data_IF_645459811380
#
_entry.id   IF_645459811380
#
_cell.length_a   1.000
_cell.length_b   1.000
_cell.length_c   1.000
_cell.angle_alpha   90.00
_cell.angle_beta   90.00
_cell.angle_gamma   90.00
#
_symmetry.space_group_name_H-M   'P 1'
#
loop_
_entity.id
_entity.type
_entity.pdbx_description
1 polymer ?
#
# COMPACT_ATOMS: atom_id res chain seq x y z
N UNK A 1 19.74 18.92 -19.33
CA UNK A 1 18.74 19.66 -18.32
C UNK A 1 17.42 20.32 -18.56
N UNK A 2 17.43 21.12 -19.24
CA UNK A 2 16.27 21.50 -19.68
C UNK A 2 15.21 21.23 -20.36
N UNK A 3 15.79 20.46 -21.42
CA UNK A 3 14.95 19.18 -22.70
C UNK A 3 14.34 18.30 -21.43
N UNK A 4 15.28 17.75 -20.58
CA UNK A 4 14.63 16.88 -19.86
C UNK A 4 13.18 16.87 -19.13
N UNK A 5 13.33 18.07 -18.27
CA UNK A 5 12.24 18.74 -17.61
C UNK A 5 11.18 18.90 -18.60
N UNK A 6 11.47 19.73 -19.83
CA UNK A 6 10.58 20.19 -20.97
C UNK A 6 9.91 18.96 -21.49
N UNK A 7 10.48 17.54 -21.51
CA UNK A 7 9.77 16.68 -22.40
C UNK A 7 9.08 15.95 -21.45
N UNK A 8 8.88 15.51 -19.66
CA UNK A 8 8.24 15.36 -18.94
C UNK A 8 7.44 16.22 -18.55
N UNK A 9 7.02 17.92 -19.34
CA UNK A 9 6.09 18.44 -18.97
C UNK A 9 4.67 18.12 -18.94
N UNK A 10 3.61 18.23 -18.67
CA UNK A 10 2.48 17.83 -18.68
C UNK A 10 1.84 18.23 -20.59
N UNK A 11 2.35 19.40 -21.11
CA UNK A 11 1.94 19.94 -21.93
C UNK A 11 2.69 19.16 -23.22
N UNK A 12 3.91 19.17 -23.04
CA UNK A 12 4.53 18.35 -24.29
C UNK A 12 4.08 17.07 -24.09
N UNK A 13 3.78 15.90 -23.15
CA UNK A 13 3.31 14.74 -22.72
C UNK A 13 1.77 14.95 -23.95
N UNK A 14 1.17 16.18 -23.74
CA UNK A 14 -0.43 15.68 -24.97
C UNK A 14 0.24 16.29 -26.10
N UNK A 15 1.17 17.44 -26.33
CA UNK A 15 1.44 17.11 -28.04
C UNK A 15 2.10 16.32 -28.66
N UNK A 16 3.04 15.22 -27.40
CA UNK A 16 3.92 13.89 -27.85
C UNK A 16 2.27 13.31 -27.98
N UNK A 17 1.62 13.16 -27.67
CA UNK A 17 0.52 12.18 -27.88
C UNK A 17 -0.31 12.17 -29.19
N UNK A 18 -0.64 13.90 -29.46
CA UNK A 18 -1.47 14.14 -30.55
C UNK A 18 -0.49 13.91 -31.83
N UNK A 19 0.81 14.23 -31.77
CA UNK A 19 1.93 13.57 -32.95
C UNK A 19 1.62 12.43 -33.16
N UNK A 20 2.22 11.31 -31.97
CA UNK A 20 1.41 9.74 -32.51
C UNK A 20 0.52 9.73 -32.99
N UNK A 21 -0.62 9.93 -32.77
CA UNK A 21 -1.90 9.77 -32.97
C UNK A 21 -2.10 9.92 -34.30
N UNK A 22 -1.68 11.42 -35.10
CA UNK A 22 -1.22 11.55 -36.28
C UNK A 22 -0.96 11.11 -37.29
N UNK A 23 0.46 10.71 -36.78
CA UNK A 23 1.26 10.45 -37.58
C UNK A 23 1.29 8.61 -38.03
N UNK A 24 0.19 7.94 -37.23
CA UNK A 24 0.04 6.90 -37.55
C UNK A 24 -1.59 6.42 -37.61
N UNK A 25 -1.85 7.82 -37.94
CA UNK A 25 -3.61 7.38 -38.03
C UNK A 25 -4.67 6.64 -37.01
N UNK A 26 -4.52 7.32 -35.73
CA UNK A 26 -5.10 6.79 -34.33
C UNK A 26 -5.98 7.54 -34.50
N UNK A 27 -7.31 7.17 -34.13
CA UNK A 27 -8.06 8.48 -33.27
C UNK A 27 -7.74 8.11 -31.79
N UNK A 28 -7.58 9.62 -31.71
CA UNK A 28 -6.84 10.03 -30.76
C UNK A 28 -8.14 10.19 -28.90
N UNK A 29 -8.98 9.80 -29.87
CA UNK A 29 -10.74 10.14 -29.17
C UNK A 29 -11.04 8.22 -28.37
N UNK A 30 -9.83 7.81 -28.62
CA UNK A 30 -10.09 6.01 -28.67
C UNK A 30 -9.48 5.66 -27.04
N UNK A 31 -10.00 5.70 -26.53
CA UNK A 31 -9.29 5.39 -24.77
C UNK A 31 -8.08 4.44 -25.29
N UNK A 32 -8.50 3.12 -25.79
CA UNK A 32 -7.41 1.93 -25.88
C UNK A 32 -6.52 2.92 -26.50
N UNK A 33 -6.21 3.75 -27.50
CA UNK A 33 -5.03 4.23 -28.52
C UNK A 33 -4.24 4.99 -26.91
N UNK A 34 -4.86 5.77 -26.41
CA UNK A 34 -4.42 6.81 -25.50
C UNK A 34 -3.84 5.90 -24.23
N UNK A 35 -4.47 5.00 -23.90
CA UNK A 35 -3.52 4.26 -22.32
C UNK A 35 -2.23 3.64 -23.47
N UNK A 36 -2.21 3.07 -24.98
CA UNK A 36 -1.42 2.40 -25.27
C UNK A 36 0.03 3.71 -25.40
N UNK A 37 -0.56 4.59 -25.67
CA UNK A 37 0.74 5.64 -26.19
C UNK A 37 1.40 6.08 -24.93
N UNK A 38 0.08 6.35 -23.92
CA UNK A 38 0.57 6.36 -22.35
C UNK A 38 1.77 5.44 -21.91
N UNK A 39 1.14 4.15 -21.77
CA UNK A 39 2.14 2.89 -21.37
C UNK A 39 3.40 2.97 -21.86
N UNK A 40 3.68 3.64 -23.56
CA UNK A 40 4.97 3.43 -23.97
C UNK A 40 5.58 4.41 -23.54
N UNK A 41 5.38 5.75 -23.54
CA UNK A 41 6.07 6.49 -22.98
C UNK A 41 6.80 7.20 -21.61
N UNK A 42 5.54 6.07 -20.94
CA UNK A 42 5.87 5.68 -19.30
C UNK A 42 7.21 5.00 -19.00
N UNK A 43 7.91 4.40 -19.84
CA UNK A 43 8.81 3.07 -20.02
C UNK A 43 10.43 3.93 -20.77
N UNK A 44 9.86 5.25 -20.90
CA UNK A 44 10.97 6.20 -21.36
C UNK A 44 11.68 6.72 -20.66
N UNK A 45 13.15 6.92 -20.59
CA UNK A 45 13.49 7.92 -19.54
C UNK A 45 14.27 9.15 -20.34
N UNK A 46 13.46 9.90 -19.28
CA UNK A 46 13.58 11.88 -20.12
C UNK A 46 15.23 11.40 -20.43
N UNK A 47 16.19 11.41 -19.59
CA UNK A 47 17.56 11.72 -19.27
C UNK A 47 18.32 10.91 -21.20
N UNK A 48 17.64 10.06 -21.29
CA UNK A 48 18.31 8.95 -22.72
C UNK A 48 17.37 9.73 -23.69
N UNK A 49 17.19 10.21 -23.90
CA UNK A 49 16.25 10.63 -25.12
C UNK A 49 17.12 12.33 -25.20
N UNK A 50 16.92 13.06 -23.87
CA UNK A 50 17.45 14.26 -24.15
C UNK A 50 19.24 14.10 -24.53
N UNK A 51 19.37 12.98 -24.82
CA UNK A 51 20.81 13.37 -24.97
C UNK A 51 21.21 13.06 -27.00
N UNK A 52 20.15 12.83 -26.93
CA UNK A 52 19.85 12.57 -29.11
C UNK A 52 18.99 13.52 -29.66
N UNK A 53 18.91 14.61 -28.35
CA UNK A 53 18.05 15.73 -29.99
C UNK A 53 18.42 17.19 -29.17
N UNK A 54 18.30 18.02 -29.86
CA UNK A 54 18.61 19.30 -29.22
C UNK A 54 17.76 20.17 -29.77
N UNK A 55 16.48 20.14 -29.65
CA UNK A 55 15.18 20.59 -29.40
C UNK A 55 14.28 19.56 -28.80
N UNK A 56 13.13 19.95 -28.28
CA UNK A 56 11.85 19.67 -27.43
C UNK A 56 11.11 18.60 -29.09
N UNK A 57 10.89 19.24 -29.45
CA UNK A 57 10.68 18.72 -30.91
C UNK A 57 10.98 17.43 -31.69
N UNK A 58 12.24 18.08 -31.81
CA UNK A 58 13.16 16.48 -32.12
C UNK A 58 12.94 15.72 -31.82
N UNK A 59 13.40 15.75 -30.33
CA UNK A 59 12.68 14.60 -28.86
C UNK A 59 11.78 14.30 -29.54
N UNK A 60 10.26 14.42 -29.44
CA UNK A 60 9.41 14.00 -29.80
C UNK A 60 9.27 13.50 -30.72
N UNK A 61 9.70 14.21 -32.58
CA UNK A 61 9.87 13.16 -33.49
C UNK A 61 10.56 11.50 -33.22
N UNK A 62 11.55 12.31 -32.83
CA UNK A 62 12.45 10.31 -32.28
C UNK A 62 11.48 9.75 -31.57
N UNK A 63 11.09 10.18 -30.68
CA UNK A 63 10.11 9.40 -29.79
C UNK A 63 9.10 8.56 -30.70
N UNK A 64 8.18 9.65 -31.34
CA UNK A 64 7.17 8.77 -32.52
C UNK A 64 7.91 7.51 -33.62
N UNK A 65 8.93 8.10 -33.95
CA UNK A 65 9.49 7.41 -34.54
C UNK A 65 9.93 5.43 -34.23
N UNK A 66 10.42 5.94 -32.97
CA UNK A 66 11.11 4.66 -31.62
C UNK A 66 9.19 4.02 -31.73
N UNK A 67 7.76 4.88 -31.14
CA UNK A 67 6.96 4.02 -31.36
C UNK A 67 6.17 3.04 -32.68
N UNK A 68 6.87 3.84 -33.95
CA UNK A 68 6.44 3.35 -35.01
C UNK A 68 7.39 2.31 -35.51
N UNK A 69 8.72 2.02 -35.16
CA UNK A 69 9.30 0.91 -35.32
C UNK A 69 8.71 -0.30 -34.29
N UNK A 70 8.17 -0.20 -33.23
CA UNK A 70 7.66 -1.46 -32.65
C UNK A 70 6.27 -1.23 -32.97
N UNK A 71 5.43 -0.62 -33.66
CA UNK A 71 4.36 -0.96 -34.39
C UNK A 71 4.38 -2.18 -35.35
N UNK A 72 5.75 -1.64 -36.14
CA UNK A 72 6.05 -2.85 -37.22
C UNK A 72 6.99 -4.17 -37.20
N UNK A 73 7.47 -4.05 -35.36
CA UNK A 73 7.99 -5.27 -35.15
C UNK A 73 7.33 -6.33 -34.51
N UNK A 74 6.13 -5.95 -33.77
CA UNK A 74 5.14 -6.79 -33.05
C UNK A 74 4.23 -7.66 -33.89
N UNK A 75 3.39 -6.79 -34.39
CA UNK A 75 2.81 -6.91 -35.48
C UNK A 75 1.15 -7.01 -34.75
N UNK A 76 0.97 -6.48 -33.63
CA UNK A 76 0.00 -7.08 -32.14
C UNK A 76 0.09 -6.18 -31.23
N UNK A 77 -0.70 -5.41 -30.54
CA UNK A 77 -0.73 -4.49 -29.30
C UNK A 77 0.10 -4.80 -28.20
N UNK A 78 0.63 -4.15 -27.85
CA UNK A 78 1.63 -4.04 -26.57
C UNK A 78 1.16 -5.50 -25.77
N UNK A 79 2.41 -6.10 -25.13
CA UNK A 79 1.89 -7.20 -24.57
C UNK A 79 2.10 -6.43 -23.07
N UNK A 80 0.92 -7.20 -22.48
CA UNK A 80 0.59 -7.08 -20.81
C UNK A 80 1.56 -6.84 -20.09
N UNK A 81 2.86 -7.87 -20.35
CA UNK A 81 4.27 -7.57 -19.68
C UNK A 81 5.14 -6.08 -20.14
N UNK A 82 4.89 -5.30 -18.90
CA UNK A 82 5.76 -4.16 -18.64
C UNK A 82 7.52 -3.92 -19.09
N UNK A 83 7.92 -5.63 -18.23
CA UNK A 83 9.11 -6.11 -18.20
C UNK A 83 9.91 -6.23 -19.28
N UNK A 84 9.12 -7.36 -20.07
CA UNK A 84 9.53 -7.77 -21.65
C UNK A 84 9.07 -6.39 -22.66
N UNK A 85 8.51 -5.13 -22.38
CA UNK A 85 9.15 -4.04 -22.99
C UNK A 85 9.76 -3.62 -22.76
N UNK A 86 10.15 -3.54 -21.56
CA UNK A 86 10.74 -2.09 -21.36
C UNK A 86 12.45 -2.52 -21.37
N UNK A 87 12.90 -4.10 -21.84
CA UNK A 87 14.08 -4.71 -22.24
C UNK A 87 14.03 -4.48 -23.80
N UNK A 88 12.99 -4.42 -23.82
CA UNK A 88 13.56 -3.97 -25.92
C UNK A 88 13.51 -2.88 -26.06
N UNK A 89 12.73 -1.64 -25.52
CA UNK A 89 13.15 -0.51 -26.03
C UNK A 89 14.24 -0.18 -25.36
N UNK A 90 15.25 -0.68 -24.11
CA UNK A 90 16.47 -0.09 -23.84
C UNK A 90 17.77 -0.98 -24.61
N UNK A 91 17.18 -1.90 -25.55
CA UNK A 91 18.05 -2.60 -26.71
C UNK A 91 17.79 -1.42 -28.11
N UNK A 92 16.93 -1.05 -28.29
CA UNK A 92 16.76 -0.12 -29.12
C UNK A 92 17.33 0.60 -29.25
N UNK A 93 17.17 1.40 -28.08
CA UNK A 93 18.06 2.97 -27.67
C UNK A 93 19.24 2.89 -27.41
N UNK A 94 19.55 1.55 -27.26
CA UNK A 94 21.38 1.05 -27.22
C UNK A 94 22.43 0.91 -28.57
N UNK A 95 21.41 0.32 -29.63
CA UNK A 95 22.64 0.09 -30.76
C UNK A 95 22.64 1.08 -31.69
N UNK A 96 24.15 1.72 -31.90
CA UNK A 96 24.25 3.00 -32.67
C UNK A 96 24.24 2.33 -34.54
N UNK A 97 23.58 3.32 -35.04
CA UNK A 97 23.13 2.83 -36.37
C UNK A 97 24.02 2.64 -37.28
N UNK A 98 23.66 1.49 -37.90
CA UNK A 98 24.36 0.81 -39.33
C UNK A 98 23.36 0.91 -40.13
N UNK A 99 23.65 1.64 -41.05
CA UNK A 99 23.08 1.88 -42.09
C UNK A 99 23.97 1.04 -43.07
N UNK A 100 23.44 0.31 -44.02
CA UNK A 100 23.63 -0.04 -45.30
C UNK A 100 23.20 -1.25 -45.59
N UNK A 101 22.72 -1.32 -46.77
CA UNK A 101 21.67 -2.31 -47.76
C UNK A 101 20.90 -2.67 -48.00
N UNK A 102 20.08 -2.80 -49.32
CA UNK A 102 18.79 -3.23 -49.29
C UNK A 102 19.27 -4.41 -50.98
N UNK A 103 18.25 -5.45 -51.69
CA UNK A 103 16.96 -5.63 -51.13
C UNK A 103 16.60 -6.53 -51.55
N UNK A 104 15.49 -7.67 -50.94
CA UNK A 104 14.77 -8.43 -51.80
C UNK A 104 14.82 -10.03 -52.65
N UNK A 105 14.68 -10.91 -52.05
CA UNK A 105 14.41 -12.24 -52.83
C UNK A 105 13.49 -12.78 -52.06
N UNK A 106 12.16 -12.92 -53.08
CA UNK A 106 11.32 -13.55 -52.94
C UNK A 106 11.36 -15.23 -52.32
N UNK A 107 9.83 -15.42 -51.79
CA UNK A 107 9.19 -16.88 -52.50
C UNK A 107 7.92 -16.77 -51.86
N UNK A 108 6.93 -17.17 -52.10
CA UNK A 108 5.33 -17.26 -51.99
C UNK A 108 5.39 -18.65 -50.96
N UNK A 109 4.22 -19.08 -50.14
CA UNK A 109 3.81 -20.32 -50.06
C UNK A 109 2.13 -20.01 -49.76
N UNK A 110 1.25 -20.41 -50.54
CA UNK A 110 0.01 -20.46 -50.17
C UNK A 110 -0.33 -21.55 -48.97
N UNK A 111 -1.33 -22.00 -48.28
CA UNK A 111 -2.43 -23.02 -47.82
C UNK A 111 -2.40 -22.64 -46.43
N UNK A 112 -3.51 -23.51 -45.63
CA UNK A 112 -4.79 -23.69 -46.09
C UNK A 112 -5.55 -23.59 -44.81
N UNK A 113 -6.95 -23.04 -44.73
CA UNK A 113 -8.40 -23.83 -43.81
C UNK A 113 -8.39 -24.57 -42.74
N UNK A 114 -9.49 -24.19 -42.15
CA UNK A 114 -10.51 -25.26 -41.14
C UNK A 114 -9.57 -24.98 -39.65
N UNK A 115 -10.83 -25.36 -38.48
CA UNK A 115 -12.22 -25.25 -39.02
C UNK A 115 -12.82 -25.01 -37.61
N UNK A 116 -14.48 -24.39 -37.45
CA UNK A 116 -15.22 -24.92 -36.69
C UNK A 116 -15.11 -24.60 -35.00
N UNK A 117 -16.35 -24.23 -34.37
CA UNK A 117 -16.71 -23.74 -33.28
C UNK A 117 -17.09 -24.92 -32.25
N UNK A 118 -17.03 -24.66 -30.46
CA UNK A 118 -17.39 -24.86 -29.36
C UNK A 118 -18.01 -23.99 -28.37
N UNK A 119 -19.33 -23.83 -28.51
CA UNK A 119 -20.02 -23.52 -27.94
C UNK A 119 -19.82 -24.86 -26.59
N UNK A 120 -20.39 -23.86 -25.62
CA UNK A 120 -20.54 -24.50 -23.86
C UNK A 120 -20.91 -23.55 -23.20
N UNK A 121 -22.03 -23.85 -21.96
CA UNK A 121 -22.92 -23.11 -21.60
C UNK A 121 -22.37 -22.57 -20.40
N UNK A 122 -22.88 -21.46 -20.30
CA UNK A 122 -22.89 -20.56 -18.64
C UNK A 122 -23.29 -21.49 -17.83
N UNK A 123 -22.66 -21.62 -16.74
CA UNK A 123 -23.43 -22.09 -15.38
C UNK A 123 -24.24 -21.27 -14.48
N UNK A 124 -25.16 -21.65 -14.39
CA UNK A 124 -26.43 -20.72 -13.39
C UNK A 124 -25.99 -20.33 -12.18
N UNK A 125 -26.23 -18.72 -11.53
CA UNK A 125 -26.34 -17.99 -10.05
C UNK A 125 -27.47 -19.10 -9.63
N UNK A 126 -26.88 -19.28 -8.19
CA UNK A 126 -27.67 -20.17 -7.01
C UNK A 126 -27.63 -18.84 -5.92
N UNK A 127 -28.94 -18.37 -6.13
CA UNK A 127 -29.46 -17.45 -5.07
C UNK A 127 -29.60 -18.35 -3.83
N UNK A 128 -29.42 -18.16 -2.96
CA UNK A 128 -28.83 -18.70 -1.21
C UNK A 128 -30.17 -18.12 -0.71
N UNK A 129 -31.48 -18.55 -0.43
CA UNK A 129 -32.29 -18.14 0.48
C UNK A 129 -32.05 -18.31 1.69
N UNK A 130 -32.08 -17.75 2.68
CA UNK A 130 -32.04 -18.12 4.11
C UNK A 130 -33.08 -18.52 4.47
N UNK A 131 -33.08 -19.62 5.36
CA UNK A 131 -34.19 -20.50 6.25
C UNK A 131 -34.81 -19.86 7.14
N UNK A 132 -36.04 -19.73 7.21
CA UNK A 132 -36.37 -19.09 8.36
C UNK A 132 -36.95 -20.20 9.69
N UNK A 133 -35.90 -20.20 10.58
CA UNK A 133 -36.01 -20.88 11.79
C UNK A 133 -37.44 -19.95 12.47
N UNK A 134 -38.29 -20.49 13.02
CA UNK A 134 -39.40 -20.83 13.93
C UNK A 134 -39.25 -20.53 15.37
N UNK A 135 -39.12 -19.65 15.94
CA UNK A 135 -39.04 -19.89 17.35
C UNK A 135 -40.15 -20.28 18.08
N UNK A 136 -40.17 -21.67 18.64
CA UNK A 136 -40.96 -21.89 19.45
C UNK A 136 -41.19 -21.21 20.92
N UNK A 137 -42.18 -20.48 21.35
CA UNK A 137 -42.62 -20.03 22.55
C UNK A 137 -43.07 -21.01 24.10
N UNK A 138 -41.78 -20.45 24.73
CA UNK A 138 -42.68 -21.07 26.45
C UNK A 138 -42.43 -19.81 27.02
N UNK A 139 -42.77 -20.41 28.30
CA UNK A 139 -43.74 -19.46 28.62
C UNK A 139 -42.80 -18.43 30.10
N UNK A 140 -43.09 -17.08 30.51
CA UNK A 140 -42.57 -16.26 31.50
C UNK A 140 -43.15 -16.85 32.78
N UNK A 141 -42.64 -16.39 33.93
CA UNK A 141 -42.91 -16.52 35.31
C UNK A 141 -43.05 -14.82 35.68
N UNK A 142 -43.67 -14.68 36.52
CA UNK A 142 -44.11 -13.67 37.79
C UNK A 142 -43.43 -12.16 38.07
N UNK A 143 -44.26 -11.21 38.07
CA UNK A 143 -43.48 -10.40 38.87
C UNK A 143 -43.32 -10.12 40.04
N UNK A 144 -41.94 -9.47 40.13
CA UNK A 144 -41.69 -8.84 41.79
C UNK A 144 -41.71 -7.26 41.98
N UNK A 145 -42.04 -6.81 42.04
CA UNK A 145 -42.37 -5.38 42.50
C UNK A 145 -40.73 -4.89 43.50
N UNK A 146 -40.21 -4.62 43.31
CA UNK A 146 -39.21 -3.36 44.57
C UNK A 146 -38.78 -1.97 43.89
N UNK A 147 -39.09 -1.09 44.99
CA UNK A 147 -39.19 0.53 44.44
C UNK A 147 -37.68 1.07 44.46
N UNK A 148 -37.59 2.27 44.08
CA UNK A 148 -36.18 3.09 43.63
C UNK A 148 -35.63 3.61 44.62
N UNK A 149 -34.25 3.29 45.17
CA UNK A 149 -33.45 4.49 45.45
C UNK A 149 -32.22 4.92 44.91
N UNK A 150 -31.95 6.08 44.57
CA UNK A 150 -31.23 7.07 44.54
C UNK A 150 -29.61 7.03 43.64
N UNK A 151 -29.70 8.56 42.99
CA UNK A 151 -28.88 8.68 42.10
C UNK A 151 -26.97 8.74 42.31
N UNK A 152 -26.41 8.36 42.26
CA UNK A 152 -24.99 8.58 42.35
C UNK A 152 -24.37 8.45 41.33
N UNK A 153 -23.81 9.50 40.99
CA UNK A 153 -23.64 10.46 39.97
C UNK A 153 -21.92 9.75 40.28
N UNK A 154 -21.39 8.18 39.39
CA UNK A 154 -19.83 8.20 40.00
C UNK A 154 -19.17 9.10 38.64
N UNK A 155 -18.30 9.21 38.87
CA UNK A 155 -17.53 9.95 37.98
C UNK A 155 -16.79 9.07 37.44
N UNK A 156 -16.66 8.22 35.91
CA UNK A 156 -15.69 7.16 35.35
C UNK A 156 -14.17 7.77 35.24
N UNK A 157 -13.51 7.44 36.28
CA UNK A 157 -11.96 7.73 35.81
C UNK A 157 -11.24 6.53 34.93
N UNK A 158 -11.37 7.12 33.92
CA UNK A 158 -10.99 6.52 32.52
C UNK A 158 -9.34 6.16 32.75
N UNK A 159 -9.21 5.56 33.38
CA UNK A 159 -7.68 4.66 32.88
C UNK A 159 -7.11 4.36 31.28
N UNK A 160 -6.95 5.43 31.04
CA UNK A 160 -6.07 4.67 29.21
C UNK A 160 -4.68 4.06 29.90
N UNK A 161 -5.26 2.49 29.26
CA UNK A 161 -3.79 1.59 28.65
C UNK A 161 -3.32 1.95 27.68
N UNK A 162 -2.32 2.91 27.29
CA UNK A 162 -1.42 2.83 26.39
C UNK A 162 -0.41 1.60 26.35
N UNK A 163 -0.71 0.93 25.10
CA UNK A 163 0.10 0.02 24.96
C UNK A 163 1.19 0.11 23.52
N UNK A 164 2.62 0.23 23.62
CA UNK A 164 3.84 0.53 22.63
C UNK A 164 3.48 -0.66 21.21
N UNK A 165 2.54 -1.45 21.35
CA UNK A 165 2.69 -2.55 19.85
C UNK A 165 1.59 -2.85 19.55
N UNK A 166 0.64 -1.95 18.30
CA UNK A 166 -0.40 -2.75 17.74
C UNK A 166 -1.34 -2.97 18.56
N UNK A 167 -1.30 -1.88 19.64
CA UNK A 167 -2.45 -2.54 20.64
C UNK A 167 -3.92 -1.72 20.19
N UNK A 168 -5.38 -2.68 20.50
CA UNK A 168 -6.16 -2.02 20.43
C UNK A 168 -6.30 -1.50 21.64
N UNK A 169 -6.59 0.00 21.76
CA UNK A 169 -6.89 0.79 22.81
C UNK A 169 -8.48 0.77 23.54
N UNK A 170 -8.49 -0.23 24.56
CA UNK A 170 -9.44 -0.97 25.19
C UNK A 170 -9.90 -0.37 26.33
N UNK A 171 -10.49 0.79 26.78
CA UNK A 171 -10.50 1.51 27.91
C UNK A 171 -11.00 0.52 29.04
N UNK A 172 -11.61 -0.60 29.06
CA UNK A 172 -12.31 -1.45 29.86
C UNK A 172 -12.06 -2.80 29.94
N UNK A 173 -12.10 -3.66 30.74
CA UNK A 173 -12.61 -5.23 30.44
C UNK A 173 -13.67 -5.36 29.57
N UNK A 174 -13.66 -5.79 28.02
CA UNK A 174 -14.54 -5.63 27.24
C UNK A 174 -15.23 -7.37 27.61
N UNK A 175 -16.73 -7.46 28.10
CA UNK A 175 -17.08 -8.32 28.08
C UNK A 175 -18.42 -8.33 26.97
N UNK A 176 -19.02 -9.42 27.00
CA UNK A 176 -20.85 -9.34 26.78
C UNK A 176 -20.91 -8.93 25.06
N UNK A 177 -19.76 -8.81 24.16
CA UNK A 177 -19.75 -8.36 22.92
C UNK A 177 -21.39 -9.44 22.18
N UNK A 178 -21.64 -8.76 21.52
CA UNK A 178 -23.25 -9.23 20.85
C UNK A 178 -22.62 -8.58 18.99
N UNK A 179 -21.99 -7.42 18.95
CA UNK A 179 -21.90 -7.24 17.41
C UNK A 179 -20.67 -6.17 17.28
N UNK A 180 -20.19 -6.65 15.86
CA UNK A 180 -18.90 -5.46 15.76
C UNK A 180 -19.36 -4.80 14.40
N UNK A 181 -19.10 -3.73 14.61
CA UNK A 181 -19.14 -2.39 13.47
C UNK A 181 -17.55 -2.22 12.73
N UNK A 182 -17.63 -2.60 11.68
CA UNK A 182 -16.22 -1.76 10.89
C UNK A 182 -16.28 -0.84 10.11
N UNK A 183 -15.83 0.37 9.70
CA UNK A 183 -15.75 1.39 8.63
C UNK A 183 -14.98 1.00 7.76
N UNK A 184 -15.05 1.70 6.95
CA UNK A 184 -14.12 1.93 5.86
C UNK A 184 -12.88 2.50 6.23
N UNK A 185 -11.71 1.59 5.38
CA UNK A 185 -10.22 2.15 6.19
C UNK A 185 -9.71 1.76 4.97
N UNK A 186 -8.04 1.98 4.82
CA UNK A 186 -6.66 1.68 3.89
C UNK A 186 -5.84 0.23 4.26
N UNK A 187 -5.53 0.09 3.30
CA UNK A 187 -4.48 -1.45 3.64
C UNK A 187 -3.44 -0.95 2.67
N UNK A 188 -1.92 -1.39 2.86
CA UNK A 188 -0.94 -1.11 1.72
C UNK A 188 -1.23 -2.24 0.85
N UNK A 189 -1.27 -1.51 -0.56
CA UNK A 189 -1.25 -1.89 -2.01
C UNK A 189 0.09 -2.82 -2.07
N UNK A 190 -0.55 -4.00 -2.51
CA UNK A 190 0.47 -5.06 -3.24
C UNK A 190 -0.21 -5.54 -4.37
N UNK A 191 0.65 -6.15 -5.81
CA UNK A 191 -0.59 -6.71 -6.72
C UNK A 191 -1.20 -7.55 -6.43
N UNK A 192 -0.61 -8.37 -5.33
CA UNK A 192 -1.10 -10.14 -5.18
C UNK A 192 -2.90 -9.64 -4.74
N UNK A 193 -2.90 -8.75 -4.61
CA UNK A 193 -3.91 -8.58 -3.15
C UNK A 193 -5.29 -8.08 -4.30
N UNK A 194 -5.24 -8.19 -5.44
CA UNK A 194 -5.80 -7.74 -6.27
C UNK A 194 -6.37 -8.72 -7.01
N UNK A 195 -7.60 -9.77 -6.78
CA UNK A 195 -7.53 -10.74 -7.37
C UNK A 195 -9.24 -10.76 -8.86
N UNK A 196 -9.33 -11.40 -8.82
CA UNK A 196 -10.36 -11.55 -9.78
C UNK A 196 -12.24 -10.79 -9.52
N UNK A 197 -11.90 -10.97 -8.14
CA UNK A 197 -13.54 -10.84 -7.16
C UNK A 197 -13.30 -9.49 -6.90
N UNK A 198 -12.28 -9.03 -6.83
CA UNK A 198 -11.80 -7.24 -6.03
C UNK A 198 -12.52 -7.20 -4.32
N UNK A 199 -12.62 -8.26 -3.56
CA UNK A 199 -12.52 -8.51 -2.40
C UNK A 199 -11.46 -8.71 -1.65
N UNK A 200 -11.76 -7.92 -0.30
CA UNK A 200 -11.10 -8.76 0.91
C UNK A 200 -11.62 -8.89 1.85
N UNK A 201 -11.41 -9.57 2.46
CA UNK A 201 -12.01 -10.26 3.91
C UNK A 201 -10.58 -10.17 5.01
N UNK A 202 -12.36 -10.32 6.04
CA UNK A 202 -11.11 -9.76 7.42
C UNK A 202 -12.01 -10.82 8.25
N UNK A 203 -10.97 -11.25 9.41
CA UNK A 203 -11.28 -12.06 9.96
C UNK A 203 -10.49 -11.59 11.53
N UNK A 204 -11.83 -11.86 12.35
CA UNK A 204 -11.13 -12.27 13.30
C UNK A 204 -10.60 -13.19 14.18
N UNK A 205 -9.62 -13.66 14.29
CA UNK A 205 -8.72 -15.28 14.89
C UNK A 205 -9.63 -15.74 16.27
N UNK A 206 -9.45 -14.86 16.71
CA UNK A 206 -10.32 -15.44 18.42
C UNK A 206 -11.52 -15.65 17.75
N UNK A 207 -12.62 -15.19 17.36
CA UNK A 207 -13.80 -15.95 16.90
C UNK A 207 -13.77 -16.26 15.66
N UNK A 208 -12.70 -16.94 14.45
CA UNK A 208 -13.29 -17.75 13.66
C UNK A 208 -13.98 -18.90 13.47
N UNK A 209 -14.60 -19.49 14.27
CA UNK A 209 -15.40 -20.54 14.43
C UNK A 209 -16.76 -19.72 14.35
N UNK A 210 -17.07 -18.90 14.96
CA UNK A 210 -18.29 -18.17 14.78
C UNK A 210 -18.29 -16.92 13.31
N UNK A 211 -17.83 -17.19 12.37
CA UNK A 211 -18.04 -16.58 11.09
C UNK A 211 -18.25 -17.08 10.12
N UNK A 212 -18.55 -16.56 8.94
CA UNK A 212 -18.75 -17.07 7.52
C UNK A 212 -17.98 -17.76 6.80
N UNK A 213 -18.27 -18.95 6.79
CA UNK A 213 -17.46 -19.91 5.95
C UNK A 213 -17.71 -19.29 4.22
N UNK A 214 -15.87 -19.34 3.87
CA UNK A 214 -15.78 -18.99 2.24
C UNK A 214 -16.08 -20.34 1.55
N UNK A 215 -15.75 -20.07 0.36
CA UNK A 215 -14.97 -21.17 -1.04
C UNK A 215 -13.40 -21.18 -0.20
N UNK A 216 -13.52 -22.96 -0.52
CA UNK A 216 -12.12 -23.72 0.34
C UNK A 216 -11.66 -23.84 1.58
N UNK A 217 -12.66 -23.35 2.85
CA UNK A 217 -12.81 -23.66 4.00
C UNK A 217 -11.94 -21.95 4.27
N UNK A 218 -11.84 -20.81 3.39
CA UNK A 218 -11.61 -19.72 4.16
C UNK A 218 -12.94 -19.25 5.34
N UNK A 219 -12.77 -18.47 6.55
CA UNK A 219 -13.95 -18.24 7.22
C UNK A 219 -13.42 -16.67 7.33
N UNK A 220 -14.59 -15.92 7.48
CA UNK A 220 -14.40 -14.30 7.66
C UNK A 220 -15.51 -13.61 8.34
N UNK A 221 -15.12 -12.48 8.79
CA UNK A 221 -16.33 -11.69 9.38
C UNK A 221 -16.92 -10.30 8.64
N UNK A 222 -16.00 -10.04 8.25
CA UNK A 222 -16.46 -9.16 6.52
C UNK A 222 -16.11 -9.15 5.61
N UNK A 223 -16.84 -9.03 4.77
CA UNK A 223 -16.19 -9.15 3.51
C UNK A 223 -16.00 -7.06 2.91
N UNK A 224 -15.07 -6.98 1.92
CA UNK A 224 -14.58 -5.63 2.22
C UNK A 224 -14.49 -5.50 0.37
N UNK A 225 -15.00 -4.67 -0.45
CA UNK A 225 -14.96 -4.00 -1.58
C UNK A 225 -14.18 -2.97 -1.19
N UNK A 226 -13.12 -3.54 -2.49
CA UNK A 226 -11.58 -2.43 -3.02
C UNK A 226 -12.84 -1.11 -3.83
N UNK A 227 -12.76 -0.02 -3.27
CA UNK A 227 -13.24 1.25 -4.18
C UNK A 227 -12.45 1.92 -4.83
N UNK A 228 -10.96 2.03 -4.45
CA UNK A 228 -10.19 2.50 -5.19
C UNK A 228 -8.60 2.00 -4.34
N UNK A 229 -7.77 2.48 -5.72
CA UNK A 229 -6.31 2.01 -5.43
C UNK A 229 -5.51 3.26 -6.02
N UNK A 230 -4.73 3.56 -4.70
CA UNK A 230 -4.22 5.74 -5.05
C UNK A 230 -2.90 5.62 -4.37
N UNK A 231 -1.42 5.71 -4.80
CA UNK A 231 -0.67 6.12 -3.99
C UNK A 231 -0.12 4.89 -2.81
N UNK A 232 0.02 3.39 -3.67
CA UNK A 232 -0.07 2.44 -3.03
C UNK A 232 -0.81 2.20 -1.84
N UNK A 233 -2.35 2.69 -1.17
CA UNK A 233 -3.30 2.02 -0.79
C UNK A 233 -4.35 1.48 -1.31
N UNK A 234 -4.85 0.77 -0.58
CA UNK A 234 -6.14 0.53 -1.29
C UNK A 234 -7.01 0.58 -0.31
N UNK A 235 -8.11 1.41 -0.78
CA UNK A 235 -9.65 1.65 -0.04
C UNK A 235 -10.18 0.86 -0.17
N UNK A 236 -10.84 0.14 1.15
CA UNK A 236 -11.68 -0.81 1.39
C UNK A 236 -12.99 0.17 2.29
N UNK A 237 -14.00 -0.55 1.51
CA UNK A 237 -15.61 -0.63 2.50
C UNK A 237 -15.88 -1.60 2.15
N UNK A 238 -17.10 -1.87 3.76
CA UNK A 238 -17.34 -3.20 3.99
C UNK A 238 -18.80 -3.31 3.40
N UNK A 239 -19.05 -4.55 2.37
CA UNK A 239 -20.42 -4.88 2.35
C UNK A 239 -21.48 -4.86 3.21
N UNK A 240 -20.96 -5.60 4.43
CA UNK A 240 -21.89 -5.25 5.05
C UNK A 240 -20.95 -4.56 6.65
N UNK A 241 -21.22 -3.26 7.13
CA UNK A 241 -20.81 -2.90 8.34
C UNK A 241 -20.77 -3.90 9.49
N UNK A 242 -21.28 -4.16 10.06
CA UNK A 242 -22.29 -5.10 10.79
C UNK A 242 -21.87 -6.58 10.77
N UNK A 243 -21.29 -6.97 12.22
CA UNK A 243 -21.60 -8.56 12.44
C UNK A 243 -22.00 -9.02 13.48
N UNK A 244 -23.04 -9.10 13.35
CA UNK A 244 -24.08 -9.78 14.80
C UNK A 244 -23.20 -11.39 15.18
N UNK A 245 -22.95 -11.37 16.68
CA UNK A 245 -22.53 -12.98 17.10
C UNK A 245 -23.60 -13.68 17.53
N UNK A 246 -23.94 -15.01 17.35
CA UNK A 246 -25.04 -15.81 17.43
C UNK A 246 -25.13 -15.82 19.29
N UNK A 247 -24.03 -15.92 19.61
CA UNK A 247 -24.01 -15.88 21.57
C UNK A 247 -22.59 -15.11 21.45
N UNK A 248 -22.94 -13.92 22.70
CA UNK A 248 -22.28 -12.87 23.49
C UNK A 248 -20.74 -13.57 23.71
N UNK A 249 -19.86 -12.79 23.17
CA UNK A 249 -18.00 -13.14 23.37
C UNK A 249 -17.86 -12.92 24.67
N UNK A 250 -17.66 -13.20 26.16
CA UNK A 250 -17.44 -13.13 27.21
C UNK A 250 -16.77 -12.24 27.70
N UNK A 251 -15.58 -12.68 26.87
CA UNK A 251 -14.20 -11.90 27.32
C UNK A 251 -13.05 -12.06 26.18
N UNK A 252 -12.03 -10.58 26.01
CA UNK A 252 -11.09 -10.31 24.90
C UNK A 252 -10.01 -9.60 25.95
N UNK A 253 -9.00 -10.50 26.01
CA UNK A 253 -7.71 -10.14 26.42
C UNK A 253 -6.68 -8.94 24.96
N UNK A 254 -6.80 -10.11 24.22
CA UNK A 254 -6.21 -9.61 22.98
C UNK A 254 -6.91 -9.77 21.63
N UNK A 255 -6.72 -9.14 20.41
CA UNK A 255 -7.24 -9.26 19.17
C UNK A 255 -6.44 -9.07 18.24
N UNK A 256 -6.60 -10.52 17.06
CA UNK A 256 -5.64 -11.25 15.68
C UNK A 256 -6.48 -10.89 14.80
N UNK A 257 -6.06 -9.38 14.04
CA UNK A 257 -6.61 -9.60 12.52
C UNK A 257 -6.23 -10.65 11.44
N UNK A 258 -7.09 -11.06 10.67
CA UNK A 258 -5.92 -11.65 9.60
C UNK A 258 -7.19 -11.22 8.28
N UNK A 259 -6.62 -10.95 7.03
CA UNK A 259 -7.11 -10.37 5.90
C UNK A 259 -6.63 -11.53 4.69
N UNK A 260 -7.73 -11.57 3.71
CA UNK A 260 -7.68 -12.63 2.88
C UNK A 260 -7.95 -12.37 1.28
N UNK A 261 -7.32 -12.22 0.11
CA UNK A 261 -8.00 -12.63 -0.86
C UNK A 261 -8.88 -13.17 -1.70
N UNK A 262 -9.66 -13.32 -0.53
CA UNK A 262 -11.25 -14.19 -0.65
C UNK A 262 -10.56 -15.68 -0.22
N UNK A 263 -9.20 -15.69 -0.68
CA UNK A 263 -8.96 -16.92 -0.50
C UNK A 263 -7.50 -17.15 0.58
N UNK A 264 -6.61 -16.69 -0.44
CA UNK A 264 -4.87 -16.51 0.28
C UNK A 264 -4.97 -15.77 1.34
N UNK A 265 -4.65 -15.68 2.41
CA UNK A 265 -4.30 -14.78 3.03
C UNK A 265 -3.29 -14.16 3.06
N UNK A 266 -3.45 -12.87 3.29
CA UNK A 266 -2.82 -11.16 2.60
C UNK A 266 -1.96 -11.42 4.11
N UNK A 267 -0.33 -11.41 3.70
CA UNK A 267 1.09 -11.14 3.86
C UNK A 267 1.25 -9.55 3.90
N UNK A 268 1.06 -8.74 5.08
CA UNK A 268 2.00 -7.66 4.97
C UNK A 268 3.17 -7.66 6.09
N UNK A 269 3.65 -6.71 4.60
CA UNK A 269 5.43 -6.12 5.09
C UNK A 269 5.44 -6.09 6.69
N UNK A 270 6.66 -6.13 7.39
CA UNK A 270 6.79 -5.24 8.43
C UNK A 270 6.64 -3.87 8.80
N UNK A 271 6.06 -3.20 9.42
CA UNK A 271 5.35 -1.80 9.62
C UNK A 271 6.63 -1.05 10.61
N UNK A 272 7.34 -1.54 11.32
CA UNK A 272 8.55 -0.89 11.78
C UNK A 272 9.91 -1.92 11.86
N UNK A 273 10.80 -1.07 12.55
CA UNK A 273 11.77 -1.82 12.39
C UNK A 273 12.68 -0.77 13.19
N UNK A 274 13.97 -1.59 14.16
CA UNK A 274 14.57 -1.49 14.83
C UNK A 274 15.93 -0.48 14.04
N UNK A 275 15.92 0.83 14.55
CA UNK A 275 17.70 1.38 13.92
C UNK A 275 18.76 0.18 14.06
N UNK A 276 19.59 0.20 12.90
CA UNK A 276 20.99 -0.77 13.34
C UNK A 276 21.80 0.70 13.93
N UNK A 277 22.24 1.61 13.11
CA UNK A 277 22.67 3.09 13.69
C UNK A 277 21.87 4.35 12.94
N UNK A 278 22.60 4.87 13.66
CA UNK A 278 22.61 6.46 13.07
C UNK A 278 23.67 7.10 12.66
N UNK A 279 23.82 7.74 11.76
CA UNK A 279 25.11 8.75 11.43
C UNK A 279 24.84 9.84 11.73
N UNK A 280 25.62 10.45 12.70
CA UNK A 280 26.12 12.01 12.97
C UNK A 280 27.16 13.07 12.80
N UNK A 281 27.67 11.98 11.61
CA UNK A 281 28.77 12.98 10.76
C UNK A 281 28.18 14.03 9.67
N UNK A 282 27.04 13.54 9.12
CA UNK A 282 25.60 14.50 8.57
C UNK A 282 24.76 15.43 8.74
N UNK A 283 24.93 16.59 8.27
CA UNK A 283 23.67 17.46 8.65
C UNK A 283 22.38 16.86 8.51
N UNK A 284 22.37 15.47 7.31
CA UNK A 284 20.81 14.96 7.35
C UNK A 284 21.34 13.56 8.52
N UNK A 285 20.38 13.45 8.98
CA UNK A 285 20.01 12.44 10.04
C UNK A 285 19.80 10.68 8.85
N UNK A 286 20.90 10.16 9.18
CA UNK A 286 21.07 8.81 8.50
C UNK A 286 20.96 7.75 8.97
N UNK A 287 19.44 7.19 8.98
CA UNK A 287 19.52 5.79 9.45
C UNK A 287 19.31 4.34 8.74
N UNK A 288 20.10 3.46 9.32
CA UNK A 288 20.15 2.22 8.84
C UNK A 288 19.69 1.08 9.77
N UNK A 289 19.34 -0.04 8.56
CA UNK A 289 18.60 -0.94 9.07
C UNK A 289 19.36 -2.62 8.58
N UNK A 290 18.77 -3.43 9.50
CA UNK A 290 19.71 -4.91 9.32
C UNK A 290 18.52 -5.73 7.92
N UNK A 291 17.53 -5.10 7.70
CA UNK A 291 16.29 -5.54 6.12
C UNK A 291 16.12 -4.59 5.27
N UNK A 292 15.61 -4.91 4.25
CA UNK A 292 14.71 -4.03 3.32
C UNK A 292 13.64 -3.29 4.03
N UNK A 293 13.50 -2.16 4.68
CA UNK A 293 12.49 -1.31 5.27
C UNK A 293 11.38 -1.23 3.36
N UNK A 294 11.80 -0.87 2.42
CA UNK A 294 10.65 -1.47 1.62
C UNK A 294 9.86 0.67 1.17
N UNK A 295 10.49 1.24 2.31
CA UNK A 295 10.23 2.70 1.56
C UNK A 295 10.58 3.21 0.42
N UNK A 296 9.76 4.13 0.70
CA UNK A 296 10.15 4.89 -1.20
C UNK A 296 10.35 6.85 -0.40
N UNK A 297 10.62 7.61 -1.24
CA UNK A 297 11.37 9.16 -1.36
C UNK A 297 9.95 9.59 -0.97
N UNK A 298 10.09 10.15 0.17
CA UNK A 298 8.47 11.39 0.20
C UNK A 298 7.61 10.48 1.75
N UNK A 299 7.83 8.87 1.15
CA UNK A 299 6.81 8.54 2.75
C UNK A 299 7.30 9.19 4.33
N UNK A 300 6.49 8.96 5.09
CA UNK A 300 6.42 9.02 6.64
C UNK A 300 6.93 7.92 7.65
N UNK A 301 8.05 8.51 8.23
CA UNK A 301 8.09 7.78 9.41
C UNK A 301 8.06 8.54 11.11
N UNK A 302 7.68 7.61 11.83
CA UNK A 302 7.99 7.69 13.42
C UNK A 302 9.14 7.38 13.90
N UNK A 303 9.64 8.62 14.55
CA UNK A 303 10.26 7.29 15.36
C UNK A 303 10.26 7.63 16.87
N UNK A 304 10.69 6.71 17.71
CA UNK A 304 10.70 6.30 19.19
C UNK A 304 11.85 5.76 19.68
N UNK A 305 11.83 6.61 20.89
CA UNK A 305 12.93 5.98 22.11
C UNK A 305 14.43 6.12 21.38
N UNK A 306 14.50 7.28 20.62
CA UNK A 306 15.76 7.88 19.92
C UNK A 306 16.11 8.55 21.53
N UNK A 307 17.54 8.50 22.06
CA UNK A 307 18.36 8.83 23.05
C UNK A 307 19.40 9.86 23.08
N UNK A 308 20.55 9.85 23.76
CA UNK A 308 21.98 10.52 23.85
C UNK A 308 22.80 10.38 25.10
N UNK A 309 23.38 10.25 25.23
CA UNK A 309 24.74 10.19 26.67
C UNK A 309 24.63 11.46 27.32
N UNK A 310 23.80 12.96 26.36
CA UNK A 310 23.62 14.19 27.46
C UNK A 310 22.43 14.24 26.93
N UNK A 311 21.38 14.04 28.03
CA UNK A 311 19.90 14.15 27.52
C UNK A 311 19.49 15.72 27.62
N UNK A 312 20.14 16.33 29.37
CA UNK A 312 19.43 16.97 29.06
C UNK A 312 19.90 18.80 27.98
N UNK A 313 20.87 18.24 27.50
CA UNK A 313 22.06 19.44 26.41
C UNK A 313 21.63 18.76 25.18
N UNK A 314 20.95 18.36 24.93
CA UNK A 314 20.41 17.59 23.64
C UNK A 314 18.82 17.85 23.54
N UNK A 315 18.45 17.77 24.43
CA UNK A 315 16.93 17.77 24.31
C UNK A 315 15.97 18.28 23.31
N UNK A 316 16.20 19.60 23.09
CA UNK A 316 15.78 19.88 21.59
C UNK A 316 15.96 19.03 20.24
N UNK A 317 17.27 18.61 19.82
CA UNK A 317 17.37 17.38 19.22
C UNK A 317 16.82 16.33 19.46
N UNK A 318 16.70 15.60 20.49
CA UNK A 318 15.71 14.35 21.12
C UNK A 318 14.42 14.95 20.52
N UNK A 319 14.07 15.98 21.20
CA UNK A 319 12.51 16.21 20.96
C UNK A 319 12.37 16.13 19.13
N UNK A 320 13.00 16.62 18.52
CA UNK A 320 13.14 16.96 17.04
C UNK A 320 12.56 15.53 16.56
N UNK A 321 13.62 14.64 16.80
CA UNK A 321 13.91 13.18 16.55
C UNK A 321 12.66 12.46 16.56
N UNK A 322 11.82 12.63 18.28
CA UNK A 322 10.84 11.54 18.51
C UNK A 322 9.96 12.41 17.99
N UNK A 323 9.59 13.58 17.24
CA UNK A 323 8.53 14.30 16.96
C UNK A 323 7.20 13.08 16.68
N UNK A 324 5.91 13.56 17.22
CA UNK A 324 4.90 12.60 16.87
C UNK A 324 4.01 13.01 15.54
N UNK A 325 4.57 14.27 14.60
CA UNK A 325 4.50 14.60 13.59
C UNK A 325 4.95 13.68 12.73
N UNK A 326 6.02 13.15 13.16
CA UNK A 326 7.08 11.73 11.98
C UNK A 326 7.73 12.83 11.39
N UNK A 327 8.70 12.10 10.06
CA UNK A 327 9.45 12.62 9.50
C UNK A 327 9.57 11.71 7.94
N UNK A 328 9.33 13.53 7.01
CA UNK A 328 9.30 12.45 5.93
C UNK A 328 10.76 12.19 5.04
N UNK A 329 11.28 11.05 5.01
CA UNK A 329 12.18 10.60 4.61
C UNK A 329 12.53 10.62 2.87
N UNK A 330 13.94 10.72 2.97
CA UNK A 330 14.24 10.28 1.21
C UNK A 330 14.98 9.32 1.49
N UNK A 331 14.71 8.29 0.29
CA UNK A 331 15.32 6.96 0.52
C UNK A 331 16.82 7.26 -0.39
N UNK A 332 18.10 6.62 0.49
CA UNK A 332 19.25 6.38 0.25
C UNK A 332 19.46 5.14 -0.80
N UNK A 333 18.63 4.01 -0.23
CA UNK A 333 19.26 2.50 -0.55
C UNK A 333 18.33 1.95 0.06
N UNK A 334 18.12 0.39 0.31
CA UNK A 334 16.93 -0.43 0.73
C UNK A 334 16.86 -0.59 2.19
N UNK A 335 18.12 -0.69 2.44
CA UNK A 335 18.30 -0.78 4.49
C UNK A 335 18.74 0.79 4.82
N UNK A 336 18.45 2.22 4.35
CA UNK A 336 19.22 3.52 4.62
C UNK A 336 17.87 4.15 4.61
N UNK A 337 17.76 5.30 4.95
CA UNK A 337 16.90 6.79 4.97
C UNK A 337 17.48 7.58 5.34
N UNK A 338 17.01 9.01 5.26
CA UNK A 338 17.69 10.31 5.57
C UNK A 338 16.15 11.00 5.87
N UNK A 339 16.93 11.52 7.33
CA UNK A 339 15.60 12.36 7.86
C UNK A 339 16.30 13.88 7.61
N UNK A 340 15.29 14.90 7.62
CA UNK A 340 15.61 16.27 7.55
C UNK A 340 16.11 16.69 9.10
N UNK A 341 16.94 16.29 9.81
CA UNK A 341 17.63 16.60 11.40
C UNK A 341 18.59 16.51 11.45
N UNK A 342 19.51 17.86 11.79
CA UNK A 342 20.89 17.81 12.04
C UNK A 342 21.62 17.02 13.31
N UNK A 343 21.76 15.91 12.98
CA UNK A 343 22.23 14.72 13.84
C UNK A 343 23.74 15.59 14.12
N UNK A 344 24.44 16.19 13.27
CA UNK A 344 25.69 16.64 13.41
C UNK A 344 26.10 17.59 14.97
N UNK A 345 25.09 17.94 15.04
CA UNK A 345 24.95 19.30 16.59
C UNK A 345 25.12 18.49 17.69
N UNK A 346 25.00 16.80 17.55
CA UNK A 346 25.24 15.71 18.49
C UNK A 346 26.32 15.57 18.92
N UNK A 347 27.70 15.85 17.98
CA UNK A 347 28.53 15.83 18.26
C UNK A 347 29.96 16.59 18.58
N UNK A 348 29.64 16.59 19.99
CA UNK A 348 30.58 17.51 20.83
C UNK A 348 31.73 16.56 21.40
N UNK A 349 32.88 17.06 21.70
CA UNK A 349 33.83 16.73 22.31
C UNK A 349 34.14 16.52 23.93
N UNK A 350 34.59 15.41 24.53
CA UNK A 350 34.19 15.34 25.89
C UNK A 350 35.90 15.72 26.64
N UNK A 351 36.76 15.98 25.68
CA UNK A 351 38.14 16.27 26.09
C UNK A 351 38.61 17.39 25.16
N UNK A 352 39.03 18.19 25.24
CA UNK A 352 39.60 19.40 24.31
C UNK A 352 40.81 18.73 23.58
N UNK A 353 40.96 18.37 22.38
CA UNK A 353 41.82 17.56 21.45
C UNK A 353 41.58 16.04 21.57
N UNK A 354 41.14 15.84 22.30
CA UNK A 354 40.51 13.96 22.32
C UNK A 354 40.14 13.16 20.91
N UNK A 355 39.49 14.08 20.30
CA UNK A 355 39.12 13.77 18.90
C UNK A 355 37.95 12.36 19.02
N UNK A 356 37.29 12.52 20.76
CA UNK A 356 36.31 11.19 20.75
C UNK A 356 35.47 12.03 20.99
N UNK A 357 33.88 11.60 20.15
CA UNK A 357 32.72 11.81 20.33
C UNK A 357 32.05 10.89 21.54
N UNK A 358 31.39 10.95 22.09
CA UNK A 358 30.67 10.17 22.95
C UNK A 358 29.28 9.31 22.27
N UNK A 359 28.93 10.61 21.36
CA UNK A 359 27.75 9.70 20.44
C UNK A 359 28.07 8.62 19.43
N UNK A 360 29.03 9.38 19.27
CA UNK A 360 29.91 7.39 17.70
C UNK A 360 30.01 6.76 18.46
N UNK A 361 30.18 6.45 19.46
CA UNK A 361 30.08 4.74 20.42
C UNK A 361 29.06 4.88 21.36
N UNK A 362 27.42 5.63 21.08
CA UNK A 362 26.50 5.42 21.80
C UNK A 362 25.55 4.24 20.68
N UNK A 363 24.91 3.18 21.18
CA UNK A 363 24.12 2.58 20.68
C UNK A 363 22.94 3.05 21.04
N UNK A 364 21.94 2.68 19.61
CA UNK A 364 20.49 3.31 19.92
C UNK A 364 19.31 1.80 19.79
N UNK A 365 19.66 1.23 20.98
CA UNK A 365 18.74 0.03 20.99
C UNK A 365 17.28 -0.26 20.86
N UNK A 366 16.69 1.19 21.39
CA UNK A 366 15.58 1.24 21.65
C UNK A 366 14.74 1.88 20.50
N UNK A 367 15.56 2.64 20.12
CA UNK A 367 14.79 3.33 18.81
C UNK A 367 14.08 2.85 17.89
N UNK A 368 13.20 2.72 17.88
CA UNK A 368 12.63 2.04 17.06
C UNK A 368 11.74 3.11 16.06
N UNK A 369 11.82 2.90 14.45
CA UNK A 369 10.88 3.54 13.51
C UNK A 369 9.76 3.10 12.85
N UNK A 370 8.81 3.24 13.22
CA UNK A 370 7.42 2.82 12.14
C UNK A 370 7.41 3.58 11.18
N UNK A 371 6.51 3.20 9.72
CA UNK A 371 6.79 3.27 8.94
C UNK A 371 5.31 3.48 8.34
N UNK A 372 4.95 4.38 8.17
CA UNK A 372 3.38 5.22 7.97
C UNK A 372 2.95 4.46 6.63
N UNK A 373 3.32 4.55 5.88
CA UNK A 373 2.51 3.99 4.32
C UNK A 373 2.92 2.30 4.78
N UNK A 374 2.70 1.48 5.76
CA UNK A 374 2.46 0.38 5.58
C UNK A 374 1.93 -0.23 7.07
N UNK A 375 1.59 0.85 8.44
CA UNK A 375 0.30 0.64 9.24
C UNK A 375 -1.04 0.61 8.33
N UNK A 376 -1.73 -0.30 9.11
CA UNK A 376 -3.10 -0.55 8.70
C UNK A 376 -3.76 0.33 10.29
N UNK A 377 -4.47 1.30 9.82
CA UNK A 377 -4.90 2.00 10.76
C UNK A 377 -7.15 1.43 10.89
N UNK A 378 -7.77 0.49 11.28
CA UNK A 378 -8.99 0.54 11.31
C UNK A 378 -9.85 0.70 12.39
N UNK A 379 -10.42 1.56 12.49
CA UNK A 379 -11.89 1.87 13.30
C UNK A 379 -12.96 1.03 13.62
N UNK A 380 -13.21 0.58 14.56
CA UNK A 380 -14.12 -0.34 14.79
C UNK A 380 -14.82 0.10 15.80
N UNK A 381 -16.13 -0.14 16.00
CA UNK A 381 -17.20 0.08 17.35
C UNK A 381 -17.46 -1.52 17.80
N UNK A 382 -17.75 -1.61 19.05
CA UNK A 382 -17.99 -2.82 19.81
C UNK A 382 -19.64 -2.74 20.41
N UNK A 383 -20.29 -3.43 20.22
CA UNK A 383 -21.63 -3.40 21.08
C UNK A 383 -21.28 -4.33 21.65
N UNK A 384 -22.06 -3.53 23.35
CA UNK A 384 -22.56 -5.17 24.12
C UNK A 384 -23.92 -5.64 24.21
N UNK A 385 -23.92 -6.43 25.75
CA UNK A 385 -25.46 -6.16 26.27
C UNK A 385 -25.40 -5.71 27.56
N UNK A 386 -25.98 -4.36 26.93
CA UNK A 386 -26.59 -3.63 28.18
C UNK A 386 -27.24 -4.44 28.98
N UNK A 387 -27.61 -4.86 29.95
CA UNK A 387 -28.54 -5.28 31.51
C UNK A 387 -29.19 -4.46 31.14
N UNK A 388 -30.73 -4.61 30.65
CA UNK A 388 -31.47 -3.79 31.14
C UNK A 388 -31.76 -4.28 32.71
N UNK A 389 -32.03 -4.09 33.71
CA UNK A 389 -32.20 -4.21 35.01
C UNK A 389 -33.46 -3.78 34.87
#
# INVERSE_FOLDING_TARGET
MVIAAELESPANLVKLIGLICEKYGLEPKRETNFVNVHAFLALLRGDAIAGQAATVDEANAYIADLYGKRLAGDGRSLSDNMNATTKYLLKLIRTPGDGAEAPAKKKAHEHAASGAPRDGPLPQLCVALPRRLRARRLPLPEQGQHEPDQDDVLAADGHEAKSEYGSVIVGNRIHDIVEIEVYGFTIPYMPVYVTFYNKITLTVNEWASNSFEAYEGGQFHFCLNIVQIDNNLIYLEPVNPTYSFSKPVNYIDSFSLSFGAVSPKIAFDADRMVSRSFDYTNRLGLITFDADHGLVTGDLVYITGFETPSVARNSAVIAEVNRSEGHTVTKRDKTSILIQVDLSALRHEQLPNSGHYPIDSFSQPNATVYFASKRVQIQMRLRYLTSYS
#
